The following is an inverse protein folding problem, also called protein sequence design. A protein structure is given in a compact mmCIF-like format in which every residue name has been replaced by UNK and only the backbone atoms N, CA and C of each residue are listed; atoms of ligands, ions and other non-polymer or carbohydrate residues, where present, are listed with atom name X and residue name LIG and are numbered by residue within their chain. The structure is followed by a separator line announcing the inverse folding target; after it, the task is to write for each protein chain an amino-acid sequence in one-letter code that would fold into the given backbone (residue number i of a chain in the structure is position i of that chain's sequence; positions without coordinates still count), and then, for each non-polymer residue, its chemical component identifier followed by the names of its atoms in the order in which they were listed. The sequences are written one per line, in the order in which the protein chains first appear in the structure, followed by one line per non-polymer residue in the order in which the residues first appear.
data_IF_730438186967
#
_entry.id   IF_730438186967
#
_cell.length_a   1.000
_cell.length_b   1.000
_cell.length_c   1.000
_cell.angle_alpha   90.00
_cell.angle_beta   90.00
_cell.angle_gamma   90.00
#
_symmetry.space_group_name_H-M   'P 1'
#
loop_
_entity.id
_entity.type
_entity.pdbx_description
1 polymer ?
#
# COMPACT_ATOMS: atom_id res chain seq x y z
N UNK A 1 -8.06 18.14 -2.83
CA UNK A 1 -7.20 16.87 -3.72
C UNK A 1 -8.14 16.05 -4.46
N UNK A 2 -9.15 15.71 -3.94
CA UNK A 2 -10.09 14.52 -4.88
C UNK A 2 -11.02 15.17 -4.85
N UNK A 3 -11.72 15.52 -5.72
CA UNK A 3 -13.27 16.50 -6.30
C UNK A 3 -14.38 15.23 -6.07
N UNK A 4 -15.58 15.61 -5.52
CA UNK A 4 -16.38 14.94 -5.28
C UNK A 4 -17.26 13.69 -6.62
N UNK A 5 -17.67 14.94 -7.49
CA UNK A 5 -17.70 14.75 -8.65
C UNK A 5 -16.80 13.51 -9.32
N UNK A 6 -15.29 13.89 -9.31
CA UNK A 6 -14.62 12.78 -9.56
C UNK A 6 -14.54 11.48 -8.94
N UNK A 7 -15.09 11.30 -7.59
CA UNK A 7 -15.38 10.14 -6.75
C UNK A 7 -16.56 9.76 -7.36
N UNK A 8 -17.63 10.53 -7.44
CA UNK A 8 -19.12 9.54 -8.22
C UNK A 8 -18.60 8.74 -9.13
N UNK A 9 -17.90 9.79 -10.25
CA UNK A 9 -17.45 9.38 -11.61
C UNK A 9 -16.87 7.68 -11.37
N UNK A 10 -15.68 7.85 -10.50
CA UNK A 10 -15.43 6.89 -10.38
C UNK A 10 -16.22 5.23 -9.79
N UNK A 11 -16.58 5.72 -9.08
CA UNK A 11 -17.85 4.66 -8.57
C UNK A 11 -18.57 4.37 -9.75
N UNK A 12 -19.15 5.00 -10.48
CA UNK A 12 -20.48 4.67 -11.89
C UNK A 12 -19.71 3.54 -12.88
N UNK A 13 -17.91 4.31 -12.71
CA UNK A 13 -17.09 3.12 -13.78
C UNK A 13 -16.45 1.43 -13.26
N UNK A 14 -16.85 0.75 -14.47
CA UNK A 14 -16.15 -0.42 -13.92
C UNK A 14 -14.93 -0.60 -13.92
N UNK A 15 -14.10 -0.23 -14.27
CA UNK A 15 -12.60 0.30 -14.06
C UNK A 15 -12.20 1.99 -13.80
N UNK A 16 -11.20 2.27 -13.34
CA UNK A 16 -10.19 3.87 -13.15
C UNK A 16 -9.03 3.06 -14.19
N UNK A 17 -8.41 4.00 -14.52
CA UNK A 17 -7.23 4.26 -15.05
C UNK A 17 -6.54 5.80 -14.51
N UNK A 18 -5.12 5.14 -13.78
CA UNK A 18 -4.68 6.73 -13.52
C UNK A 18 -3.81 6.56 -13.65
N UNK A 19 -2.89 7.54 -13.91
CA UNK A 19 -1.57 8.12 -14.57
C UNK A 19 -0.97 8.65 -13.74
N UNK A 20 -0.67 9.51 -12.52
CA UNK A 20 0.74 10.18 -11.94
C UNK A 20 -0.46 11.44 -10.90
N UNK A 21 0.09 11.38 -9.68
CA UNK A 21 -0.03 12.46 -8.79
C UNK A 21 1.64 13.00 -8.34
N UNK A 22 1.07 13.97 -7.78
CA UNK A 22 1.95 15.07 -7.13
C UNK A 22 3.10 16.20 -8.27
N UNK A 23 3.99 16.93 -7.50
CA UNK A 23 4.65 17.59 -7.76
C UNK A 23 5.32 18.93 -7.55
N UNK A 24 6.28 19.54 -7.84
CA UNK A 24 6.97 20.68 -6.86
C UNK A 24 6.36 22.02 -6.30
N UNK A 25 5.32 22.21 -7.29
CA UNK A 25 3.73 22.93 -6.76
C UNK A 25 3.73 22.99 -5.84
N UNK A 26 3.05 21.49 -5.30
CA UNK A 26 2.51 21.55 -3.94
C UNK A 26 2.97 21.35 -2.75
N UNK A 27 4.74 21.33 -2.83
CA UNK A 27 5.47 20.49 -1.79
C UNK A 27 5.25 21.63 -0.30
N UNK A 28 5.03 22.86 -0.76
CA UNK A 28 4.84 23.68 0.20
C UNK A 28 3.42 23.78 0.95
N UNK A 29 2.27 23.39 0.53
CA UNK A 29 1.45 23.61 1.24
C UNK A 29 0.86 22.31 2.27
N UNK A 30 -0.26 22.77 2.93
CA UNK A 30 -0.76 21.82 3.96
C UNK A 30 -0.56 20.24 3.53
N UNK A 31 -0.46 19.53 4.24
CA UNK A 31 -0.16 17.96 3.65
C UNK A 31 -1.81 17.25 3.69
N UNK A 32 -3.15 17.99 3.85
CA UNK A 32 -4.01 17.24 3.91
C UNK A 32 -4.73 17.96 2.55
N UNK A 33 -4.26 18.59 2.25
CA UNK A 33 -4.61 19.34 0.71
C UNK A 33 -3.38 18.80 -0.56
N UNK A 34 -2.30 18.28 -0.22
CA UNK A 34 -1.81 17.60 -0.95
C UNK A 34 -2.44 16.54 -2.48
N UNK A 35 -1.68 16.52 -2.87
CA UNK A 35 -2.01 15.20 -4.32
C UNK A 35 -2.28 14.15 -3.88
N UNK A 36 -1.05 13.80 -3.22
CA UNK A 36 -1.40 12.50 -2.55
C UNK A 36 -2.29 11.95 -1.47
N UNK A 37 -2.74 13.04 -0.66
CA UNK A 37 -4.08 12.64 -0.79
C UNK A 37 -5.42 12.45 -0.93
N UNK A 38 -5.25 13.00 -2.56
CA UNK A 38 -6.60 12.27 -3.37
C UNK A 38 -6.16 11.02 -3.66
N UNK A 39 -5.28 10.67 -3.87
CA UNK A 39 -4.52 9.04 -4.38
C UNK A 39 -4.83 8.36 -2.78
N UNK A 40 -5.09 8.78 -1.89
CA UNK A 40 -5.55 7.93 -0.46
C UNK A 40 -6.75 8.01 -0.42
N UNK A 41 -7.73 9.09 -0.51
CA UNK A 41 -8.88 9.33 -0.33
C UNK A 41 -9.66 8.22 -0.86
N UNK A 42 -9.05 8.11 -2.62
CA UNK A 42 -9.68 7.36 -3.58
C UNK A 42 -9.73 5.65 -2.96
N UNK A 43 -8.45 5.22 -2.99
CA UNK A 43 -8.36 4.06 -2.52
C UNK A 43 -9.16 3.67 -1.45
N UNK A 44 -9.07 4.22 -0.39
CA UNK A 44 -10.65 3.99 0.63
C UNK A 44 -11.63 4.18 0.44
N UNK A 45 -12.16 5.27 -0.55
CA UNK A 45 -13.68 5.08 -0.54
C UNK A 45 -14.26 3.94 -1.68
N UNK A 46 -13.56 3.81 -2.47
CA UNK A 46 -13.78 2.50 -3.68
C UNK A 46 -13.37 1.34 -2.94
N UNK A 47 -12.55 1.22 -2.07
CA UNK A 47 -12.01 -0.18 -1.06
C UNK A 47 -11.22 -0.88 -2.16
N UNK A 48 -10.03 -0.36 -2.52
CA UNK A 48 -9.51 -0.80 -3.40
C UNK A 48 -8.43 -1.47 -1.99
N UNK A 49 -8.60 -2.60 -1.40
CA UNK A 49 -7.40 -2.81 -0.70
C UNK A 49 -6.95 -3.76 -0.81
N UNK A 50 -6.46 -4.63 -2.16
CA UNK A 50 -5.87 -5.72 -2.75
C UNK A 50 -4.92 -4.78 -4.07
N UNK A 51 -3.51 -4.23 -3.65
CA UNK A 51 -2.64 -3.83 -4.55
C UNK A 51 -1.90 -4.26 -5.18
N UNK A 52 -1.71 -5.12 -6.21
CA UNK A 52 -0.94 -5.94 -7.23
C UNK A 52 0.06 -5.37 -7.91
N UNK A 53 1.44 -5.46 -7.47
CA UNK A 53 3.08 -5.09 -8.29
C UNK A 53 3.79 -6.29 -8.86
N UNK A 54 3.46 -6.20 -10.23
CA UNK A 54 4.71 -7.82 -10.49
C UNK A 54 5.78 -6.80 -11.21
N UNK A 55 7.02 -7.58 -10.13
CA UNK A 55 8.22 -6.90 -10.13
C UNK A 55 8.73 -8.22 -11.30
N UNK A 56 8.66 -7.68 -12.51
CA UNK A 56 9.37 -8.58 -14.05
C UNK A 56 10.86 -7.94 -14.57
N UNK A 57 11.39 -8.76 -14.76
CA UNK A 57 12.79 -8.60 -15.21
C UNK A 57 12.86 -9.31 -16.69
N UNK A 58 12.58 -8.59 -17.78
CA UNK A 58 12.79 -9.36 -18.91
C UNK A 58 14.59 -9.18 -19.30
N UNK A 59 14.67 -10.24 -19.68
CA UNK A 59 16.24 -11.01 -20.39
C UNK A 59 16.68 -9.31 -20.97
N UNK A 60 16.29 -8.84 -22.03
CA UNK A 60 16.46 -7.93 -23.11
C UNK A 60 17.25 -6.62 -22.20
N UNK A 61 16.43 -6.29 -21.07
CA UNK A 61 16.33 -5.57 -19.96
C UNK A 61 17.34 -5.46 -18.77
N UNK A 62 18.56 -6.80 -18.51
CA UNK A 62 18.91 -7.46 -17.48
C UNK A 62 19.84 -6.40 -17.20
N UNK A 63 20.28 -5.81 -17.87
CA UNK A 63 21.46 -4.53 -18.18
C UNK A 63 21.27 -3.31 -17.22
N UNK A 64 19.98 -3.23 -17.30
CA UNK A 64 19.63 -1.56 -16.61
C UNK A 64 19.21 -2.21 -15.33
N UNK A 65 19.41 -3.22 -14.47
CA UNK A 65 19.33 -3.90 -13.14
C UNK A 65 20.77 -3.56 -12.66
N UNK A 66 20.91 -3.12 -11.49
CA UNK A 66 22.07 -2.71 -10.63
C UNK A 66 22.24 -3.76 -10.00
N UNK A 67 21.43 -4.95 -9.87
CA UNK A 67 22.35 -6.75 -9.80
C UNK A 67 23.11 -7.04 -10.77
N UNK A 68 23.76 -8.30 -10.46
CA UNK A 68 24.20 -8.71 -11.21
C UNK A 68 23.32 -9.56 -12.58
N UNK A 69 23.49 -9.66 -13.81
CA UNK A 69 22.36 -10.39 -14.74
C UNK A 69 22.11 -11.59 -14.31
N UNK A 70 23.16 -12.69 -13.78
CA UNK A 70 23.02 -13.64 -13.21
C UNK A 70 22.02 -14.22 -12.30
N UNK A 71 21.76 -13.28 -11.51
CA UNK A 71 20.82 -13.41 -10.00
C UNK A 71 19.17 -12.60 -10.40
N UNK A 72 19.50 -11.67 -10.96
CA UNK A 72 18.02 -11.34 -11.80
C UNK A 72 17.37 -11.47 -12.91
N UNK A 73 18.02 -11.79 -14.12
CA UNK A 73 17.64 -12.13 -15.28
C UNK A 73 16.43 -13.00 -15.33
N UNK A 74 15.12 -13.20 -15.42
CA UNK A 74 13.89 -13.64 -15.42
C UNK A 74 13.09 -13.89 -13.93
N UNK A 75 13.22 -12.60 -13.10
CA UNK A 75 12.87 -12.06 -11.87
C UNK A 75 11.65 -12.14 -12.30
N UNK A 76 10.40 -13.10 -11.94
CA UNK A 76 8.62 -12.81 -11.65
C UNK A 76 8.17 -12.98 -10.37
N UNK A 77 8.18 -11.80 -9.71
CA UNK A 77 7.60 -11.74 -8.54
C UNK A 77 6.11 -11.09 -8.34
N UNK A 78 5.51 -11.68 -7.79
CA UNK A 78 3.95 -10.66 -7.50
C UNK A 78 4.34 -10.18 -6.22
N UNK A 79 4.09 -8.60 -5.87
CA UNK A 79 3.67 -8.16 -4.36
C UNK A 79 2.23 -8.06 -4.24
N UNK A 80 1.52 -8.79 -3.34
CA UNK A 80 0.40 -8.53 -3.01
C UNK A 80 0.13 -7.69 -1.30
N UNK A 81 -0.13 -6.26 -1.55
CA UNK A 81 -0.19 -5.94 -0.66
C UNK A 81 -1.30 -5.37 -0.47
N UNK A 82 -2.02 -5.40 1.02
CA UNK A 82 -2.81 -4.35 1.62
C UNK A 82 -2.96 -3.08 1.90
N UNK A 83 -3.70 -2.23 1.30
CA UNK A 83 -3.45 -0.91 0.74
C UNK A 83 -5.12 0.22 1.32
N UNK A 84 -5.21 -0.41 2.30
CA UNK A 84 -6.69 0.83 2.76
C UNK A 84 -6.62 0.52 4.36
N UNK A 85 -5.77 -0.53 5.02
CA UNK A 85 -5.81 -0.43 6.50
C UNK A 85 -4.63 0.03 7.19
N UNK A 86 -4.11 -0.45 8.17
CA UNK A 86 -2.66 -0.73 8.63
C UNK A 86 -2.31 0.59 8.78
N UNK A 87 -0.99 0.90 9.27
CA UNK A 87 -0.17 2.73 9.71
C UNK A 87 -1.25 3.47 8.99
N UNK A 88 -0.88 3.40 7.55
CA UNK A 88 -1.65 4.42 6.77
C UNK A 88 -2.81 4.83 7.10
N UNK A 89 -3.69 4.45 7.82
CA UNK A 89 -5.43 4.88 8.25
C UNK A 89 -5.68 4.56 9.08
N UNK A 90 -4.57 4.08 10.37
CA UNK A 90 -5.04 3.16 12.00
C UNK A 90 -5.13 5.01 12.52
N UNK A 91 -6.11 4.94 13.34
CA UNK A 91 -6.33 5.76 14.42
C UNK A 91 -6.34 5.82 15.88
N UNK A 92 -6.00 6.09 16.87
CA UNK A 92 -5.31 7.82 16.70
C UNK A 92 -3.75 8.02 15.93
N UNK A 93 -3.45 9.11 15.72
CA UNK A 93 -2.66 9.77 15.35
C UNK A 93 -2.16 11.40 15.08
N UNK A 94 -0.75 11.25 14.96
CA UNK A 94 -0.64 13.28 14.79
C UNK A 94 0.38 13.54 16.15
N UNK A 95 0.40 14.96 16.81
CA UNK A 95 1.70 15.22 17.38
C UNK A 95 0.96 15.72 18.47
N UNK A 96 1.72 15.43 19.48
CA UNK A 96 1.14 16.33 21.14
C UNK A 96 2.21 16.87 21.64
N UNK A 97 2.43 17.90 22.63
CA UNK A 97 3.11 18.61 23.42
C UNK A 97 2.72 17.63 25.06
N UNK A 98 4.03 17.11 25.18
CA UNK A 98 4.27 16.57 26.77
C UNK A 98 4.24 17.30 27.57
N UNK A 99 3.57 17.04 28.96
CA UNK A 99 4.07 17.75 30.14
C UNK A 99 5.44 18.39 30.80
N UNK A 100 6.19 18.09 29.92
CA UNK A 100 7.46 18.49 30.06
C UNK A 100 8.38 19.51 28.78
N UNK A 101 7.33 19.62 28.07
CA UNK A 101 7.52 20.21 26.68
C UNK A 101 7.76 19.65 25.53
N UNK A 102 8.28 18.48 25.59
CA UNK A 102 8.56 17.50 24.00
C UNK A 102 7.68 17.69 23.68
N UNK A 103 7.89 17.49 22.13
CA UNK A 103 6.96 17.10 21.01
C UNK A 103 6.78 15.76 20.78
N UNK A 104 5.73 14.92 20.84
CA UNK A 104 6.01 13.39 20.46
C UNK A 104 4.77 13.18 19.14
N UNK A 105 5.45 12.60 18.26
CA UNK A 105 4.56 11.99 17.18
C UNK A 105 3.87 10.75 17.30
N UNK A 106 2.88 10.26 16.71
CA UNK A 106 2.03 8.95 17.47
C UNK A 106 1.49 8.84 16.22
N UNK A 107 1.69 7.33 15.59
CA UNK A 107 0.81 6.76 14.60
C UNK A 107 0.13 4.95 15.35
N UNK A 108 -0.84 4.69 14.61
CA UNK A 108 -1.44 3.52 15.17
C UNK A 108 -1.61 2.32 14.04
N UNK A 109 -1.07 0.90 14.30
CA UNK A 109 -1.02 0.15 13.49
C UNK A 109 -2.09 -0.88 13.44
N UNK A 110 -3.29 -0.76 13.28
CA UNK A 110 -4.37 -1.94 13.29
C UNK A 110 -4.58 -2.25 12.37
N UNK A 111 -4.92 -3.61 12.80
CA UNK A 111 -5.43 -4.26 11.13
C UNK A 111 -6.69 -5.18 12.13
N UNK A 112 -7.28 -5.41 11.18
CA UNK A 112 -8.87 -6.43 11.92
C UNK A 112 -8.74 -7.59 10.98
N UNK A 113 -9.51 -9.02 11.84
CA UNK A 113 -8.87 -10.16 10.89
C UNK A 113 -9.50 -10.31 9.91
N UNK A 114 -10.98 -9.39 9.67
CA UNK A 114 -11.50 -9.44 8.16
C UNK A 114 -10.56 -8.79 7.20
N UNK A 115 -9.56 -7.48 7.37
CA UNK A 115 -8.65 -6.57 6.22
C UNK A 115 -7.93 -7.64 6.35
N UNK A 116 -7.30 -8.46 7.39
CA UNK A 116 -6.10 -9.49 7.01
C UNK A 116 -6.54 -10.88 6.14
N UNK A 117 -7.52 -11.61 5.96
CA UNK A 117 -8.46 -12.62 5.60
C UNK A 117 -8.73 -11.95 4.23
N UNK A 118 -9.20 -10.78 3.86
CA UNK A 118 -9.40 -10.45 2.32
C UNK A 118 -7.84 -10.42 1.45
N UNK A 119 -7.42 -9.91 2.33
CA UNK A 119 -5.70 -9.52 1.46
C UNK A 119 -5.03 -10.43 1.65
N UNK A 120 -5.33 -12.06 2.26
CA UNK A 120 -4.22 -12.85 2.39
C UNK A 120 -5.09 -14.35 1.26
N UNK A 121 -6.55 -14.27 1.11
CA UNK A 121 -7.51 -14.27 -0.35
C UNK A 121 -6.68 -14.21 -1.52
N UNK A 122 -6.48 -12.75 -1.78
CA UNK A 122 -6.02 -12.37 -2.66
C UNK A 122 -4.65 -12.88 -2.84
N UNK A 123 -3.68 -13.26 -2.05
CA UNK A 123 -2.58 -13.53 -2.58
C UNK A 123 -2.93 -15.76 -2.26
N UNK A 124 -3.30 -15.80 -1.88
CA UNK A 124 -3.81 -17.14 -2.54
C UNK A 124 -4.13 -17.46 -3.81
N UNK A 125 -4.94 -16.49 -4.05
CA UNK A 125 -6.00 -16.77 -5.25
C UNK A 125 -4.77 -15.89 -6.78
N UNK A 126 -3.85 -15.32 -6.36
CA UNK A 126 -2.96 -15.24 -7.34
C UNK A 126 -1.30 -15.81 -7.27
N UNK A 127 -1.29 -16.85 -6.10
CA UNK A 127 0.25 -17.85 -6.29
C UNK A 127 -0.74 -19.22 -6.62
N UNK A 128 -2.36 -19.40 -6.81
CA UNK A 128 -2.94 -20.59 -7.68
C UNK A 128 -2.59 -20.14 -9.39
N UNK A 129 -2.68 -19.10 -9.55
CA UNK A 129 -2.53 -19.00 -11.11
C UNK A 129 -1.13 -18.78 -11.69
N UNK A 130 -0.20 -18.69 -10.59
CA UNK A 130 1.45 -19.24 -10.69
C UNK A 130 2.06 -20.26 -10.04
N UNK A 131 3.45 -19.66 -9.66
CA UNK A 131 3.88 -21.13 -9.20
C UNK A 131 3.46 -21.89 -7.60
N UNK A 132 1.84 -21.81 -7.46
CA UNK A 132 1.69 -22.22 -6.13
C UNK A 132 2.34 -21.62 -5.27
N UNK A 133 3.27 -20.97 -4.69
CA UNK A 133 4.14 -20.50 -3.82
C UNK A 133 3.43 -19.12 -3.15
N UNK A 134 3.34 -19.06 -2.23
CA UNK A 134 3.31 -17.76 -1.73
C UNK A 134 4.15 -17.62 -0.14
N UNK A 135 5.01 -15.92 0.27
CA UNK A 135 5.72 -15.93 1.62
C UNK A 135 4.83 -14.91 1.82
N UNK A 136 4.52 -15.10 3.07
CA UNK A 136 3.66 -13.93 3.63
C UNK A 136 4.63 -13.34 4.56
N UNK A 137 5.05 -11.50 4.97
CA UNK A 137 5.92 -11.05 5.45
C UNK A 137 5.24 -10.56 6.47
N UNK A 138 6.32 -10.04 7.84
CA UNK A 138 5.64 -9.57 8.50
C UNK A 138 6.61 -9.12 9.74
N UNK A 139 6.24 -8.84 10.98
CA UNK A 139 7.55 -8.44 12.18
C UNK A 139 6.76 -9.60 12.81
N UNK A 140 6.09 -10.48 13.30
CA UNK A 140 5.89 -11.08 13.92
C UNK A 140 6.40 -11.29 15.27
N UNK A 141 7.83 -11.14 15.19
CA UNK A 141 8.38 -11.18 16.59
C UNK A 141 8.56 -9.90 17.37
N UNK A 142 7.95 -8.71 17.33
CA UNK A 142 7.94 -7.57 17.72
C UNK A 142 6.18 -7.10 18.16
N UNK A 143 5.57 -7.32 16.66
CA UNK A 143 4.39 -6.54 16.43
C UNK A 143 3.61 -7.42 16.97
N UNK A 144 2.40 -7.21 17.87
CA UNK A 144 1.29 -7.38 18.05
C UNK A 144 0.29 -7.22 16.65
N UNK A 145 0.24 -6.30 15.39
CA UNK A 145 -0.96 -6.52 14.34
C UNK A 145 -0.13 -7.49 13.72
N UNK A 146 1.77 -8.18 13.20
CA UNK A 146 1.87 -8.88 12.90
C UNK A 146 1.94 -10.39 13.29
N UNK A 147 1.64 -10.51 14.47
CA UNK A 147 1.34 -11.80 15.20
C UNK A 147 0.02 -12.19 14.56
N UNK A 148 -0.96 -11.31 14.73
CA UNK A 148 -2.29 -11.30 14.02
C UNK A 148 -2.61 -11.63 12.81
N UNK A 149 -1.34 -11.04 12.20
CA UNK A 149 -1.44 -10.94 10.59
C UNK A 149 -0.84 -12.28 10.15
N UNK A 150 -0.22 -13.29 10.51
CA UNK A 150 0.43 -14.87 10.79
C UNK A 150 -0.55 -15.69 10.75
N UNK A 151 -1.09 -15.53 12.26
CA UNK A 151 -2.19 -16.32 12.57
C UNK A 151 -3.34 -16.64 11.38
#
# INVERSE_FOLDING_TARGET
PLADETLDRARAADAVLLGAVGGPKWDKIERDIRPERGLLKIRAQLGLFGNLRPAILYPQLADASSLKPEIVAGLDILIVRELTGGIYFGAPRGTRELDNGERQAYDTLPYSESEIRRIARVGFDMARVRGKKLCSVDKANVLASSQLWRE
#
